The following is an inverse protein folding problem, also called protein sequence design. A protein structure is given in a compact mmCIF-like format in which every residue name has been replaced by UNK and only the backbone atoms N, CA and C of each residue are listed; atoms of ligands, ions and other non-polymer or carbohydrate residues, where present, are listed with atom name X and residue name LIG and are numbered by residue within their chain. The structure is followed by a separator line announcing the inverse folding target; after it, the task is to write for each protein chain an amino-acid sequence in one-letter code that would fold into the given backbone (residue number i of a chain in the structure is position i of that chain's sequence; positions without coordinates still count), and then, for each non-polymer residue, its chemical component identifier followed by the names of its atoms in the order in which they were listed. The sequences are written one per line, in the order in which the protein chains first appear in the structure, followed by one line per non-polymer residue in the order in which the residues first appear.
data_IF_808136010203
#
_entry.id   IF_808136010203
#
_cell.length_a   1.000
_cell.length_b   1.000
_cell.length_c   1.000
_cell.angle_alpha   90.00
_cell.angle_beta   90.00
_cell.angle_gamma   90.00
#
_symmetry.space_group_name_H-M   'P 1'
#
loop_
_entity.id
_entity.type
_entity.pdbx_description
1 polymer ?
#
# COMPACT_ATOMS: atom_id res chain seq x y z
N UNK A 1 -16.48 19.88 22.73
CA UNK A 1 -16.74 18.59 21.98
C UNK A 1 -15.17 17.72 22.31
N UNK A 2 -15.20 16.12 22.17
CA UNK A 2 -14.07 15.72 23.14
C UNK A 2 -13.24 15.94 21.94
N UNK A 3 -11.66 15.91 22.31
CA UNK A 3 -10.10 16.72 21.58
C UNK A 3 -10.44 15.09 20.30
N UNK A 4 -9.90 15.54 18.88
CA UNK A 4 -9.88 15.01 18.06
C UNK A 4 -8.58 13.57 18.25
N UNK A 5 -7.48 14.05 18.74
CA UNK A 5 -6.71 12.93 19.39
C UNK A 5 -7.65 11.80 20.14
N UNK A 6 -7.83 12.13 21.09
CA UNK A 6 -8.94 11.21 21.84
C UNK A 6 -10.13 10.58 21.08
N UNK A 7 -10.27 10.85 20.14
CA UNK A 7 -10.97 10.03 18.99
C UNK A 7 -10.44 9.37 18.25
N UNK A 8 -9.81 10.02 17.32
CA UNK A 8 -8.63 8.97 16.39
C UNK A 8 -8.16 7.84 17.15
N UNK A 9 -7.63 8.38 18.91
CA UNK A 9 -6.97 6.91 19.72
C UNK A 9 -8.11 5.77 19.67
N UNK A 10 -9.10 6.25 20.14
CA UNK A 10 -10.21 5.54 20.09
C UNK A 10 -11.02 4.76 19.00
N UNK A 11 -10.65 5.28 18.04
CA UNK A 11 -10.89 4.29 16.37
C UNK A 11 -9.41 3.41 16.27
N UNK A 12 -8.58 3.87 16.48
CA UNK A 12 -7.69 3.02 16.74
C UNK A 12 -7.84 2.27 17.52
N UNK A 13 -8.03 2.14 18.98
CA UNK A 13 -8.11 0.88 20.29
C UNK A 13 -9.10 0.02 19.26
N UNK A 14 -10.14 0.57 18.73
CA UNK A 14 -11.39 -0.16 18.55
C UNK A 14 -11.03 -1.03 16.46
N UNK A 15 -10.52 -0.32 16.15
CA UNK A 15 -10.11 -1.29 15.12
C UNK A 15 -9.11 -2.38 15.34
N UNK A 16 -8.50 -2.36 15.72
CA UNK A 16 -8.26 -3.91 16.24
C UNK A 16 -9.47 -5.12 16.78
N UNK A 17 -10.53 -4.33 16.83
CA UNK A 17 -11.64 -5.72 16.57
C UNK A 17 -11.71 -5.99 15.76
N UNK A 18 -11.45 -7.54 15.72
CA UNK A 18 -12.48 -7.40 13.84
C UNK A 18 -13.95 -7.32 13.38
N UNK A 19 -14.59 -7.71 14.87
CA UNK A 19 -16.17 -7.40 14.30
C UNK A 19 -16.71 -6.33 14.95
N UNK A 20 -15.85 -5.21 15.40
CA UNK A 20 -16.33 -4.06 15.42
C UNK A 20 -16.63 -2.93 14.20
N UNK A 21 -18.25 -2.78 14.34
CA UNK A 21 -18.40 -2.16 13.28
C UNK A 21 -18.66 -0.21 14.09
N UNK A 22 -17.64 0.59 12.79
CA UNK A 22 -17.90 1.94 13.28
C UNK A 22 -19.30 2.27 13.54
N UNK A 23 -19.80 3.15 14.22
CA UNK A 23 -21.16 4.23 14.07
C UNK A 23 -20.67 5.31 14.26
N UNK A 24 -21.57 6.60 13.98
CA UNK A 24 -21.44 7.96 13.83
C UNK A 24 -20.59 8.47 13.84
N UNK A 25 -19.87 8.24 12.97
CA UNK A 25 -18.56 8.71 12.62
C UNK A 25 -18.43 10.15 11.98
N UNK A 26 -19.82 10.38 10.95
CA UNK A 26 -20.15 11.54 10.87
C UNK A 26 -20.12 12.63 11.21
N UNK A 27 -20.61 12.37 12.61
CA UNK A 27 -21.00 13.17 13.72
C UNK A 27 -19.57 14.27 14.05
N UNK A 28 -18.35 13.18 14.21
CA UNK A 28 -16.70 13.88 13.80
C UNK A 28 -16.87 14.92 13.38
N UNK A 29 -17.12 15.00 11.98
CA UNK A 29 -16.98 16.11 11.14
C UNK A 29 -17.84 16.88 11.88
N UNK A 30 -18.72 17.51 13.06
CA UNK A 30 -18.87 19.04 12.97
C UNK A 30 -17.86 19.16 14.30
N UNK A 31 -16.81 18.80 14.29
CA UNK A 31 -15.86 19.11 15.54
C UNK A 31 -14.63 20.21 15.16
N UNK A 32 -14.82 21.58 15.48
CA UNK A 32 -14.05 22.44 14.48
C UNK A 32 -12.77 22.30 14.41
N UNK A 33 -12.26 21.80 15.55
CA UNK A 33 -10.81 20.57 15.95
C UNK A 33 -9.96 20.55 14.81
N UNK A 34 -10.87 19.69 14.22
CA UNK A 34 -10.53 18.61 13.22
C UNK A 34 -10.20 19.45 12.12
N UNK A 35 -11.10 20.55 11.52
CA UNK A 35 -11.02 20.58 10.63
C UNK A 35 -9.70 22.14 10.68
N UNK A 36 -9.67 22.74 11.93
CA UNK A 36 -7.96 23.17 12.15
C UNK A 36 -6.55 22.65 12.65
N UNK A 37 -6.87 21.32 12.56
CA UNK A 37 -5.73 20.44 12.05
C UNK A 37 -5.69 19.82 10.70
N UNK A 38 -6.47 19.95 9.97
CA UNK A 38 -6.34 19.87 8.34
C UNK A 38 -5.79 21.04 7.60
N UNK A 39 -6.31 22.14 8.38
CA UNK A 39 -6.03 23.59 7.67
C UNK A 39 -4.72 23.25 8.23
N UNK A 40 -4.08 22.92 9.25
CA UNK A 40 -2.47 23.18 9.50
C UNK A 40 -1.84 22.61 8.82
N UNK A 41 -2.26 21.38 8.29
CA UNK A 41 -1.43 20.08 7.75
C UNK A 41 -1.89 20.61 5.72
N UNK A 42 -2.88 21.50 5.62
CA UNK A 42 -2.63 21.99 4.14
C UNK A 42 -1.69 23.46 3.85
N UNK A 43 -1.86 23.81 5.37
CA UNK A 43 -1.45 25.58 4.79
C UNK A 43 -0.11 25.67 3.92
N UNK A 44 0.73 24.41 4.90
CA UNK A 44 2.33 24.79 4.19
C UNK A 44 2.32 23.99 2.93
N UNK A 45 1.72 23.24 2.06
CA UNK A 45 1.85 22.98 0.90
C UNK A 45 2.14 23.74 -0.12
N UNK A 46 2.89 24.01 -1.10
CA UNK A 46 3.33 24.77 -2.13
C UNK A 46 2.09 24.69 -2.97
N UNK A 47 1.44 23.27 -3.55
CA UNK A 47 0.65 22.67 -4.31
C UNK A 47 -1.05 23.67 -4.05
N UNK A 48 -1.07 24.81 -3.00
CA UNK A 48 -2.39 25.19 -2.40
C UNK A 48 -2.29 27.00 -3.03
N UNK A 49 -1.25 27.14 -4.04
CA UNK A 49 -1.07 28.17 -4.07
C UNK A 49 -1.52 28.13 -5.46
N UNK A 50 -1.96 27.46 -6.34
CA UNK A 50 -2.77 27.06 -7.08
C UNK A 50 -4.38 26.89 -7.19
N UNK A 51 -5.06 28.28 -7.99
CA UNK A 51 -6.34 28.16 -7.85
C UNK A 51 -7.26 27.04 -8.44
N UNK A 52 -7.92 26.66 -7.38
CA UNK A 52 -9.01 25.50 -8.06
C UNK A 52 -9.94 25.95 -8.39
N UNK A 53 -11.44 25.76 -8.47
CA UNK A 53 -12.77 26.58 -9.61
C UNK A 53 -12.79 27.59 -9.07
N UNK A 54 -12.77 27.70 -7.52
CA UNK A 54 -12.71 29.28 -7.16
C UNK A 54 -11.35 29.83 -6.57
N UNK A 55 -11.34 31.34 -7.32
CA UNK A 55 -9.92 32.03 -7.16
C UNK A 55 -9.78 32.42 -5.32
N UNK A 56 -9.85 31.63 -4.24
CA UNK A 56 -9.95 31.84 -3.25
C UNK A 56 -8.85 30.99 -3.03
N UNK A 57 -7.55 31.66 -2.83
CA UNK A 57 -6.63 30.80 -2.10
C UNK A 57 -6.00 31.20 -0.65
N UNK A 58 -5.56 30.37 -0.06
CA UNK A 58 -5.35 30.62 1.61
C UNK A 58 -5.63 31.84 2.34
N UNK A 59 -4.79 32.60 2.38
CA UNK A 59 -4.66 34.31 2.90
C UNK A 59 -6.41 34.24 2.98
N UNK A 60 -7.26 34.16 2.36
CA UNK A 60 -8.81 34.77 2.39
C UNK A 60 -9.43 33.57 3.42
N UNK A 61 -8.75 32.74 3.44
CA UNK A 61 -10.07 31.36 4.63
C UNK A 61 -9.95 31.78 5.94
N UNK A 62 -11.46 32.45 6.48
CA UNK A 62 -11.74 33.02 7.46
C UNK A 62 -11.77 31.86 8.21
N UNK A 63 -12.10 32.01 9.33
CA UNK A 63 -12.44 30.81 10.41
C UNK A 63 -14.36 30.70 10.00
N UNK A 64 -15.14 31.87 9.76
CA UNK A 64 -16.39 31.58 9.36
C UNK A 64 -16.53 31.05 8.18
N UNK A 65 -15.33 30.24 7.65
CA UNK A 65 -15.81 29.64 6.10
C UNK A 65 -15.78 28.12 7.11
N UNK A 66 -15.13 27.90 7.74
CA UNK A 66 -14.96 26.54 8.93
C UNK A 66 -16.08 26.18 8.95
N UNK A 67 -17.04 27.31 10.11
CA UNK A 67 -18.25 27.73 10.43
C UNK A 67 -19.66 27.25 9.84
N UNK A 68 -19.62 27.56 8.60
CA UNK A 68 -20.32 27.58 7.67
C UNK A 68 -20.22 26.26 6.95
N UNK A 69 -19.29 25.97 6.73
CA UNK A 69 -18.91 24.55 6.50
C UNK A 69 -19.56 23.52 6.83
N UNK A 70 -19.24 23.68 8.16
CA UNK A 70 -19.73 22.37 9.00
C UNK A 70 -21.27 22.65 9.47
N UNK A 71 -21.88 24.05 9.68
CA UNK A 71 -22.82 23.97 9.20
C UNK A 71 -23.66 23.40 8.08
N UNK A 72 -23.00 23.17 7.35
CA UNK A 72 -23.81 22.58 5.45
C UNK A 72 -24.03 20.90 6.05
N UNK A 73 -22.89 20.42 6.86
CA UNK A 73 -22.76 19.46 7.38
C UNK A 73 -23.16 19.12 8.11
N UNK A 74 -23.99 19.75 9.10
CA UNK A 74 -24.67 18.92 10.01
C UNK A 74 -26.18 18.98 9.72
N UNK A 75 -26.33 20.04 8.42
CA UNK A 75 -27.54 20.31 7.65
C UNK A 75 -27.81 18.81 6.49
N UNK A 76 -26.68 18.58 6.23
CA UNK A 76 -26.78 17.66 5.18
C UNK A 76 -26.49 18.16 3.96
N UNK A 77 -26.48 19.65 4.01
CA UNK A 77 -27.10 20.41 2.54
C UNK A 77 -25.15 20.46 1.54
N UNK A 78 -24.16 19.75 2.29
CA UNK A 78 -22.92 19.64 2.09
C UNK A 78 -23.15 18.93 0.39
N UNK A 79 -22.17 19.99 -0.93
CA UNK A 79 -22.19 18.40 -1.53
C UNK A 79 -20.88 19.34 -2.64
N UNK A 80 -19.99 18.16 -2.85
CA UNK A 80 -18.54 18.25 -3.58
C UNK A 80 -18.93 19.02 -4.41
N UNK A 81 -17.56 20.11 -4.69
CA UNK A 81 -17.95 20.26 -5.97
C UNK A 81 -17.30 19.80 -7.01
N UNK A 82 -17.43 19.82 -8.52
CA UNK A 82 -16.41 19.27 -9.31
C UNK A 82 -14.98 20.01 -9.23
N UNK A 83 -14.20 18.67 -9.95
CA UNK A 83 -12.71 18.79 -9.55
C UNK A 83 -12.12 19.33 -10.82
N UNK A 84 -11.21 20.68 -10.86
CA UNK A 84 -10.69 20.80 -12.17
C UNK A 84 -9.74 20.12 -12.60
N UNK A 85 -9.58 19.82 -13.67
CA UNK A 85 -8.68 19.04 -14.73
C UNK A 85 -7.59 19.73 -14.99
N UNK A 86 -6.22 19.07 -14.86
CA UNK A 86 -5.17 20.06 -15.26
C UNK A 86 -4.13 19.00 -15.96
N UNK A 87 -3.44 19.11 -16.98
CA UNK A 87 -3.00 17.89 -17.46
C UNK A 87 -1.24 18.06 -16.89
N UNK A 88 -0.66 18.06 -16.26
CA UNK A 88 1.28 17.49 -16.29
C UNK A 88 1.65 16.21 -17.16
N UNK A 89 2.64 17.26 -17.91
CA UNK A 89 3.22 16.76 -18.62
C UNK A 89 4.56 15.46 -17.99
N UNK A 90 4.63 14.49 -18.43
CA UNK A 90 4.97 12.77 -18.11
C UNK A 90 6.54 12.94 -18.78
N UNK A 91 7.49 12.32 -18.57
CA UNK A 91 8.81 11.98 -18.50
C UNK A 91 9.04 11.71 -20.42
N UNK A 92 8.08 10.60 -20.20
CA UNK A 92 7.97 9.50 -21.87
C UNK A 92 6.57 10.30 -22.45
N UNK A 93 6.34 11.83 -22.56
CA UNK A 93 5.46 12.50 -22.94
C UNK A 93 4.09 12.24 -23.11
N UNK A 94 3.56 11.62 -22.58
CA UNK A 94 2.24 11.53 -21.94
C UNK A 94 1.86 12.35 -21.00
N UNK A 95 0.50 12.75 -21.18
CA UNK A 95 -0.35 13.85 -19.92
C UNK A 95 -0.57 13.13 -18.98
N UNK A 96 -0.51 13.34 -17.63
CA UNK A 96 -1.09 12.87 -16.32
C UNK A 96 -2.77 13.81 -15.97
N UNK A 97 -3.79 13.28 -15.82
CA UNK A 97 -4.95 14.36 -15.83
C UNK A 97 -4.75 14.53 -14.40
N UNK A 98 -4.64 15.60 -13.83
CA UNK A 98 -4.60 15.77 -12.00
C UNK A 98 -5.86 16.94 -11.98
N UNK A 99 -7.09 16.33 -11.07
CA UNK A 99 -8.18 17.01 -10.12
C UNK A 99 -7.61 17.80 -9.32
N UNK A 100 -7.93 18.84 -9.55
CA UNK A 100 -7.69 19.69 -7.96
C UNK A 100 -8.90 20.15 -7.57
N UNK A 101 -9.02 19.70 -6.60
CA UNK A 101 -9.95 19.97 -5.64
C UNK A 101 -10.37 21.43 -4.83
N UNK A 102 -11.52 22.12 -5.02
CA UNK A 102 -11.85 22.98 -3.63
C UNK A 102 -11.03 23.18 -2.47
N UNK A 103 -10.69 24.30 -2.02
CA UNK A 103 -10.07 24.35 -0.73
C UNK A 103 -10.88 23.73 0.53
N UNK A 104 -12.52 24.21 0.38
CA UNK A 104 -13.12 23.91 1.66
C UNK A 104 -13.69 22.54 1.15
N UNK A 105 -13.25 21.33 -0.11
CA UNK A 105 -13.59 19.68 -0.25
C UNK A 105 -12.08 19.32 0.17
N UNK A 106 -11.10 20.03 -0.04
CA UNK A 106 -9.49 19.43 0.27
C UNK A 106 -9.91 19.05 2.10
N UNK A 107 -10.52 20.34 2.77
CA UNK A 107 -10.74 20.19 4.44
C UNK A 107 -11.33 19.05 4.39
N UNK A 108 -12.47 18.68 4.06
CA UNK A 108 -13.52 17.71 4.22
C UNK A 108 -12.51 16.27 4.17
N UNK A 109 -11.71 16.51 2.90
CA UNK A 109 -11.04 15.51 2.40
C UNK A 109 -10.81 14.71 3.54
N UNK A 110 -9.35 15.85 4.02
CA UNK A 110 -8.46 15.71 4.75
C UNK A 110 -9.17 15.18 6.45
N UNK A 111 -10.14 15.57 6.26
CA UNK A 111 -10.84 15.26 7.66
C UNK A 111 -11.35 13.83 8.23
N UNK A 112 -11.68 13.57 6.81
CA UNK A 112 -12.43 12.21 6.15
C UNK A 112 -10.94 11.32 6.15
N UNK A 113 -10.07 11.24 5.57
CA UNK A 113 -8.81 10.85 5.49
C UNK A 113 -8.25 10.43 6.87
N UNK A 114 -8.35 11.50 8.10
CA UNK A 114 -7.98 11.20 9.08
C UNK A 114 -8.70 10.27 10.05
N UNK A 115 -10.21 10.36 9.88
CA UNK A 115 -10.97 9.12 10.49
C UNK A 115 -11.07 7.62 9.81
N UNK A 116 -10.33 7.75 8.23
CA UNK A 116 -10.27 6.57 7.76
C UNK A 116 -8.63 6.23 7.93
N UNK A 117 -8.06 6.76 8.19
CA UNK A 117 -6.62 5.96 8.56
C UNK A 117 -6.69 5.44 10.12
N UNK A 118 -7.27 5.75 10.74
CA UNK A 118 -7.40 5.51 12.13
C UNK A 118 -8.35 4.24 12.18
N UNK A 119 -9.06 4.19 11.57
CA UNK A 119 -10.15 2.69 11.09
C UNK A 119 -9.10 1.89 10.59
N UNK A 120 -8.66 2.05 9.30
CA UNK A 120 -7.81 0.77 8.46
C UNK A 120 -6.81 0.75 8.93
N UNK A 121 -6.04 1.93 9.06
CA UNK A 121 -4.36 1.35 9.21
C UNK A 121 -3.72 0.38 9.64
N UNK A 122 -4.79 0.40 11.04
CA UNK A 122 -4.41 -1.79 12.00
C UNK A 122 -4.42 -2.40 11.04
N UNK A 123 -5.75 -2.70 10.45
CA UNK A 123 -5.93 -3.63 9.39
C UNK A 123 -5.43 -4.01 8.21
N UNK A 124 -4.42 -3.06 7.59
CA UNK A 124 -3.77 -3.17 6.40
C UNK A 124 -2.55 -4.19 6.88
N UNK A 125 -2.51 -5.40 5.68
CA UNK A 125 -1.32 -6.20 5.60
C UNK A 125 -0.05 -5.36 5.93
N UNK A 126 0.92 -5.98 6.06
CA UNK A 126 2.29 -5.75 6.08
C UNK A 126 2.99 -5.38 5.08
N UNK A 127 2.20 -6.36 4.17
CA UNK A 127 2.83 -6.19 2.80
C UNK A 127 2.49 -5.14 2.14
N UNK A 128 1.66 -4.46 2.02
CA UNK A 128 1.04 -3.33 1.49
C UNK A 128 1.95 -1.45 1.68
N UNK A 129 2.74 -0.92 1.02
CA UNK A 129 3.54 0.24 1.74
C UNK A 129 3.13 1.14 1.08
N UNK A 130 2.28 1.42 -0.29
CA UNK A 130 2.24 2.43 -0.96
C UNK A 130 1.11 3.41 0.24
N UNK A 131 1.05 5.07 -0.01
CA UNK A 131 0.28 5.79 0.62
C UNK A 131 -0.47 5.74 2.17
N UNK A 132 0.78 5.16 2.78
CA UNK A 132 0.54 4.84 4.48
C UNK A 132 1.33 5.97 5.12
N UNK A 133 1.45 5.96 6.71
CA UNK A 133 2.07 7.01 7.03
C UNK A 133 3.16 5.57 7.91
N UNK A 134 4.33 6.48 7.89
CA UNK A 134 5.47 5.50 8.25
C UNK A 134 6.30 4.54 7.47
N UNK A 135 5.60 4.70 5.91
CA UNK A 135 6.15 3.79 5.05
C UNK A 135 6.39 4.40 3.50
N UNK A 136 7.32 3.68 2.77
CA UNK A 136 7.82 4.15 1.74
C UNK A 136 8.56 3.34 0.84
N UNK A 137 8.59 3.49 -0.22
CA UNK A 137 9.44 2.38 -1.57
C UNK A 137 10.72 2.05 -0.94
N UNK A 138 11.59 2.48 -0.19
CA UNK A 138 12.81 2.16 0.61
C UNK A 138 11.88 1.44 1.48
N UNK A 139 10.75 1.42 2.42
CA UNK A 139 10.67 -0.14 3.19
C UNK A 139 10.08 -1.59 1.86
N UNK A 140 9.19 -1.38 1.25
CA UNK A 140 8.86 -1.60 0.12
C UNK A 140 10.07 -2.57 0.18
N UNK A 141 11.34 -1.91 -0.75
CA UNK A 141 12.47 -2.78 -0.89
C UNK A 141 13.33 -3.26 -0.22
N UNK A 142 13.54 -2.45 1.18
CA UNK A 142 13.95 -3.47 2.13
C UNK A 142 12.91 -4.94 2.70
N UNK A 143 11.50 -4.85 2.51
CA UNK A 143 10.96 -5.88 2.67
C UNK A 143 11.18 -7.18 2.07
N UNK A 144 11.35 -6.41 0.49
CA UNK A 144 11.44 -7.59 -1.11
C UNK A 144 13.18 -8.16 -0.89
N UNK A 145 13.88 -7.52 -0.18
CA UNK A 145 15.10 -7.98 -0.11
C UNK A 145 15.33 -9.45 1.14
N UNK A 146 14.95 -8.81 2.21
CA UNK A 146 14.92 -9.24 3.67
C UNK A 146 13.56 -11.13 3.07
N UNK A 147 12.49 -10.94 2.33
CA UNK A 147 11.62 -12.20 2.31
C UNK A 147 11.83 -12.98 1.19
N UNK A 148 12.58 -12.15 -0.27
CA UNK A 148 12.52 -13.00 -1.47
C UNK A 148 13.68 -14.04 -1.41
N UNK A 149 14.63 -14.44 -0.02
CA UNK A 149 15.88 -14.97 -0.12
C UNK A 149 15.62 -16.33 -0.63
N UNK A 150 16.73 -16.88 -2.08
CA UNK A 150 16.17 -17.39 -2.42
C UNK A 150 14.66 -18.07 -3.42
N UNK A 151 14.20 -17.14 -3.43
CA UNK A 151 13.20 -17.10 -4.61
C UNK A 151 14.02 -17.18 -6.22
N UNK A 152 13.49 -17.91 -7.30
CA UNK A 152 13.55 -17.80 -8.11
C UNK A 152 12.91 -17.14 -9.01
N UNK A 153 11.96 -17.07 -9.36
CA UNK A 153 10.78 -16.90 -10.09
C UNK A 153 9.92 -15.46 -9.79
N UNK A 154 10.56 -14.63 -10.56
CA UNK A 154 9.42 -13.00 -10.04
C UNK A 154 8.36 -12.89 -11.49
N UNK A 155 7.45 -12.95 -10.43
CA UNK A 155 5.94 -12.04 -11.38
C UNK A 155 5.67 -10.39 -10.71
N UNK A 156 6.12 -9.75 -11.99
CA UNK A 156 5.59 -8.06 -12.04
C UNK A 156 4.21 -8.56 -12.35
N UNK A 157 3.13 -7.52 -11.86
CA UNK A 157 2.22 -7.47 -11.96
C UNK A 157 1.62 -5.75 -11.56
N UNK A 158 1.38 -4.83 -13.02
CA UNK A 158 0.69 -3.43 -13.05
C UNK A 158 -0.70 -2.97 -13.46
N UNK A 159 -0.98 -2.85 -12.30
CA UNK A 159 -2.44 -2.03 -12.26
C UNK A 159 -2.57 -1.03 -13.38
N UNK A 160 -2.95 -1.33 -14.89
CA UNK A 160 -3.01 0.09 -15.87
C UNK A 160 -4.37 0.76 -14.73
N UNK A 161 -4.29 2.15 -15.24
CA UNK A 161 -5.20 3.11 -15.24
C UNK A 161 -6.31 2.35 -13.31
N UNK A 162 -5.84 2.31 -12.38
CA UNK A 162 -7.06 2.04 -11.19
C UNK A 162 -7.70 2.88 -10.99
N UNK A 163 -6.99 4.32 -10.79
CA UNK A 163 -7.89 5.09 -10.26
C UNK A 163 -9.22 5.78 -11.36
N UNK A 164 -9.02 5.26 -12.39
CA UNK A 164 -9.93 5.54 -13.68
C UNK A 164 -11.39 3.76 -13.64
N UNK A 165 -10.86 3.16 -13.30
CA UNK A 165 -11.65 1.74 -13.09
C UNK A 165 -12.27 1.20 -12.07
N UNK A 166 -12.02 2.03 -11.38
CA UNK A 166 -12.74 1.75 -9.88
C UNK A 166 -14.01 1.69 -10.03
N UNK A 167 -14.78 0.81 -9.54
CA UNK A 167 -16.43 0.43 -9.63
C UNK A 167 -16.99 0.90 -8.12
N UNK A 168 -17.40 2.09 -8.02
CA UNK A 168 -17.94 2.48 -6.94
C UNK A 168 -18.92 1.92 -5.98
N UNK A 169 -19.73 1.08 -6.68
CA UNK A 169 -20.62 0.52 -5.85
C UNK A 169 -20.12 -1.04 -4.97
N UNK A 170 -18.91 -1.66 -5.59
CA UNK A 170 -18.12 -2.52 -4.61
C UNK A 170 -16.96 -1.89 -3.83
N UNK A 171 -16.70 -0.27 -4.17
CA UNK A 171 -16.33 0.58 -2.91
C UNK A 171 -16.85 0.61 -1.75
N UNK A 172 -18.37 0.84 -1.99
CA UNK A 172 -19.30 1.04 -0.88
C UNK A 172 -19.74 0.21 -0.23
N UNK A 173 -19.56 -1.37 -0.83
CA UNK A 173 -19.63 -2.13 -0.03
C UNK A 173 -18.68 -2.90 0.44
N UNK A 174 -17.38 -2.39 0.40
CA UNK A 174 -16.14 -2.83 0.94
C UNK A 174 -16.08 -2.00 1.98
N UNK A 175 -16.54 -0.52 2.13
CA UNK A 175 -16.81 0.03 3.47
C UNK A 175 -17.31 -0.16 3.91
N UNK A 176 -18.82 -1.00 3.86
CA UNK A 176 -19.79 -1.13 4.69
C UNK A 176 -19.75 -2.09 5.40
N UNK A 177 -18.39 -3.20 5.04
CA UNK A 177 -18.10 -4.16 5.94
C UNK A 177 -17.51 -3.81 7.16
N UNK A 178 -17.34 -2.20 7.20
CA UNK A 178 -16.48 -2.11 8.11
C UNK A 178 -17.03 -0.77 9.15
N UNK A 179 -17.73 0.02 8.57
CA UNK A 179 -18.40 1.17 8.59
C UNK A 179 -19.91 1.50 8.47
N UNK A 180 -20.76 1.66 9.73
CA UNK A 180 -22.19 1.33 10.02
C UNK A 180 -22.64 2.73 10.33
N UNK A 181 -22.37 3.65 9.36
CA UNK A 181 -23.15 4.91 9.34
C UNK A 181 -22.70 5.47 7.76
N UNK A 182 -24.14 5.06 7.49
CA UNK A 182 -24.77 5.39 5.73
C UNK A 182 -24.88 7.20 5.51
N UNK A 183 -24.64 8.29 6.81
CA UNK A 183 -24.59 9.53 6.56
C UNK A 183 -23.02 9.65 5.78
N UNK A 184 -22.01 9.16 6.66
CA UNK A 184 -20.58 9.00 6.47
C UNK A 184 -20.48 8.36 4.78
N UNK A 185 -20.83 7.16 4.95
CA UNK A 185 -20.66 6.58 3.32
C UNK A 185 -21.35 7.33 1.86
N UNK A 186 -22.60 7.77 2.17
CA UNK A 186 -23.16 9.51 1.59
C UNK A 186 -22.40 9.95 0.95
N UNK A 187 -21.45 11.03 2.08
CA UNK A 187 -20.45 11.52 1.61
C UNK A 187 -19.55 11.41 0.86
N UNK A 188 -19.03 9.73 1.02
CA UNK A 188 -17.90 9.50 0.41
C UNK A 188 -18.41 9.64 -1.42
N UNK A 189 -19.58 8.03 -1.32
CA UNK A 189 -20.20 8.60 -3.01
C UNK A 189 -20.57 9.48 -3.17
N UNK A 190 -20.73 11.22 -2.86
CA UNK A 190 -20.63 12.52 -2.91
C UNK A 190 -19.48 12.52 -3.73
N UNK A 191 -18.45 12.30 -2.80
CA UNK A 191 -17.04 13.05 -3.53
C UNK A 191 -16.88 12.03 -5.02
N UNK A 192 -17.18 10.33 -4.69
CA UNK A 192 -16.86 9.63 -5.86
C UNK A 192 -17.61 10.49 -7.47
N UNK A 193 -18.61 11.10 -6.97
CA UNK A 193 -19.40 10.85 -8.04
C UNK A 193 -19.54 12.93 -8.32
N UNK A 194 -18.47 13.71 -7.58
CA UNK A 194 -18.76 14.62 -7.87
C UNK A 194 -18.34 15.25 -9.12
N UNK A 195 -17.37 14.79 -9.90
CA UNK A 195 -17.21 14.97 -11.59
C UNK A 195 -16.14 15.22 -11.98
N UNK A 196 -16.05 15.67 -12.93
CA UNK A 196 -14.45 16.97 -13.36
C UNK A 196 -15.13 17.94 -14.27
N UNK A 197 -14.49 19.03 -14.08
CA UNK A 197 -14.55 20.20 -14.91
C UNK A 197 -13.25 20.00 -15.97
N UNK A 198 -13.22 20.03 -17.26
CA UNK A 198 -12.55 20.00 -18.50
C UNK A 198 -12.65 21.00 -19.40
N UNK A 199 -11.53 22.14 -19.95
CA UNK A 199 -12.08 22.62 -20.60
C UNK A 199 -13.49 23.91 -20.62
N UNK A 200 -13.99 24.04 -19.30
CA UNK A 200 -15.60 24.79 -18.88
C UNK A 200 -16.81 23.82 -19.24
N UNK A 201 -16.19 22.33 -20.13
CA UNK A 201 -17.40 21.30 -19.74
C UNK A 201 -17.12 20.49 -18.92
N UNK A 202 -18.39 20.13 -17.94
CA UNK A 202 -18.67 19.33 -16.79
C UNK A 202 -18.64 17.77 -17.48
N UNK A 203 -17.92 16.85 -16.99
CA UNK A 203 -18.01 15.95 -16.76
C UNK A 203 -18.50 14.70 -15.72
N UNK A 204 -19.67 14.08 -16.36
CA UNK A 204 -19.62 12.91 -15.00
C UNK A 204 -18.90 12.07 -14.74
N UNK A 205 -18.54 11.46 -13.89
CA UNK A 205 -17.61 10.45 -13.49
C UNK A 205 -18.51 9.38 -12.61
N UNK A 206 -18.48 8.08 -13.87
CA UNK A 206 -19.49 6.69 -14.13
C UNK A 206 -18.77 6.29 -13.08
N UNK A 207 -17.52 6.62 -13.19
CA UNK A 207 -16.47 4.98 -12.66
C UNK A 207 -15.30 5.86 -12.42
N UNK A 208 -14.51 5.11 -11.05
CA UNK A 208 -13.22 5.75 -11.07
C UNK A 208 -13.38 7.17 -10.20
N UNK A 209 -11.93 7.25 -9.50
CA UNK A 209 -11.71 8.46 -8.53
C UNK A 209 -10.95 9.48 -9.09
N UNK A 210 -11.32 10.77 -8.82
CA UNK A 210 -10.78 11.87 -9.16
C UNK A 210 -9.34 11.85 -8.49
N UNK A 211 -8.35 11.89 -9.70
CA UNK A 211 -6.59 11.91 -9.44
C UNK A 211 -6.06 13.22 -8.95
N UNK A 212 -5.85 13.16 -7.65
CA UNK A 212 -5.35 14.09 -6.66
C UNK A 212 -6.44 14.95 -5.38
N UNK A 213 -6.99 13.78 -5.44
CA UNK A 213 -8.13 13.74 -4.33
C UNK A 213 -7.41 13.24 -2.76
N UNK A 214 -7.53 13.81 -1.92
CA UNK A 214 -6.69 13.52 -0.73
C UNK A 214 -7.14 12.29 0.19
N UNK A 215 -8.21 11.77 -0.15
CA UNK A 215 -8.60 10.52 0.30
C UNK A 215 -9.02 9.81 -0.83
N UNK A 216 -8.42 9.82 -2.20
CA UNK A 216 -7.98 9.16 -3.24
C UNK A 216 -7.13 7.90 -3.05
N UNK A 217 -5.48 8.32 -2.23
CA UNK A 217 -5.09 7.32 -1.99
C UNK A 217 -5.76 6.46 -1.00
N UNK A 218 -5.96 6.76 0.60
CA UNK A 218 -6.49 5.73 1.25
C UNK A 218 -8.01 4.93 0.84
N UNK A 219 -8.81 5.19 0.37
CA UNK A 219 -9.89 4.46 -0.21
C UNK A 219 -9.20 3.36 -1.51
N UNK A 220 -8.12 3.83 -2.24
CA UNK A 220 -7.71 2.76 -3.05
C UNK A 220 -6.79 1.68 -2.35
N UNK A 221 -6.31 1.70 -0.83
CA UNK A 221 -5.87 0.83 -0.30
C UNK A 221 -6.58 -0.11 0.48
N UNK A 222 -8.01 0.20 0.52
CA UNK A 222 -9.15 0.60 1.02
C UNK A 222 -9.73 -1.26 0.58
N UNK A 223 -10.00 -0.83 -0.94
CA UNK A 223 -9.87 -1.94 -2.14
C UNK A 223 -9.29 -2.60 -2.06
N UNK A 224 -7.98 -2.06 -2.26
CA UNK A 224 -6.57 -3.28 -2.47
C UNK A 224 -6.60 -4.03 -1.58
N UNK A 225 -7.01 -3.52 -0.27
CA UNK A 225 -6.73 -4.89 0.98
C UNK A 225 -7.62 -6.14 0.79
N UNK A 226 -9.39 -6.02 0.20
CA UNK A 226 -9.42 -7.26 -0.06
C UNK A 226 -8.49 -8.46 -1.10
N UNK A 227 -7.61 -7.63 -2.16
CA UNK A 227 -6.92 -8.24 -2.60
C UNK A 227 -5.31 -9.10 -1.82
N UNK A 228 -5.23 -8.01 -0.79
CA UNK A 228 -3.93 -8.25 -0.49
C UNK A 228 -4.39 -9.41 0.32
N UNK A 229 -5.65 -9.97 1.54
CA UNK A 229 -6.41 -10.72 1.94
C UNK A 229 -6.61 -11.89 1.30
N UNK A 230 -6.99 -11.87 -0.12
CA UNK A 230 -7.16 -12.97 -1.02
C UNK A 230 -5.78 -13.61 -1.72
N UNK A 231 -4.59 -12.77 -1.30
CA UNK A 231 -3.38 -13.26 -1.65
C UNK A 231 -2.55 -13.97 -0.03
N UNK A 232 -3.27 -13.31 0.44
CA UNK A 232 -2.61 -13.83 2.14
C UNK A 232 -3.20 -15.76 2.33
N UNK A 233 -4.58 -15.79 1.96
CA UNK A 233 -5.09 -17.09 1.78
C UNK A 233 -4.73 -17.77 0.93
N UNK A 234 -4.52 -17.54 -0.45
CA UNK A 234 -3.87 -17.95 -1.95
C UNK A 234 -2.62 -19.04 -1.26
N UNK A 235 -1.36 -17.57 -0.71
CA UNK A 235 -0.45 -18.20 -0.15
C UNK A 235 -0.26 -18.99 1.51
N UNK A 236 -1.30 -19.16 1.79
CA UNK A 236 -1.44 -20.02 2.76
C UNK A 236 -1.56 -21.59 2.14
N UNK A 237 -2.34 -21.77 1.01
CA UNK A 237 -2.94 -22.84 0.57
C UNK A 237 -1.44 -23.32 -0.43
N UNK A 238 -1.34 -22.44 -1.21
CA UNK A 238 -0.07 -22.45 -2.11
C UNK A 238 1.38 -22.84 -1.36
N UNK A 239 1.54 -22.38 -0.23
CA UNK A 239 2.85 -22.97 0.61
C UNK A 239 2.93 -24.32 1.18
N UNK A 240 3.60 -25.60 0.72
CA UNK A 240 4.01 -26.61 1.04
C UNK A 240 5.38 -27.17 0.98
N UNK A 241 5.71 -27.94 2.23
CA UNK A 241 6.88 -28.08 2.06
C UNK A 241 7.76 -27.94 3.39
N UNK A 242 8.53 -28.40 4.31
CA UNK A 242 9.20 -27.71 5.32
C UNK A 242 10.64 -26.97 5.06
N UNK A 243 11.20 -27.68 4.36
CA UNK A 243 12.48 -27.76 3.77
C UNK A 243 12.70 -27.76 2.56
N UNK A 244 13.52 -27.25 1.54
CA UNK A 244 13.59 -27.86 0.19
C UNK A 244 14.21 -29.56 0.29
N UNK A 245 14.27 -30.09 -0.39
CA UNK A 245 15.22 -31.74 -0.80
C UNK A 245 16.50 -31.16 -0.61
N UNK A 246 17.59 -32.16 0.00
CA UNK A 246 18.92 -31.66 -0.33
C UNK A 246 19.54 -32.26 -1.77
N UNK A 247 20.53 -31.96 -2.48
CA UNK A 247 20.78 -32.35 -4.21
C UNK A 247 21.28 -33.55 -3.36
N UNK A 248 21.09 -35.10 -3.66
CA UNK A 248 22.00 -36.11 -3.27
C UNK A 248 23.42 -36.34 -3.59
N UNK A 249 23.62 -35.71 -5.21
CA UNK A 249 25.29 -35.19 -5.70
C UNK A 249 25.83 -34.77 -4.75
N UNK A 250 25.22 -33.62 -4.36
CA UNK A 250 25.67 -32.39 -3.68
C UNK A 250 26.36 -33.18 -2.26
N UNK A 251 25.25 -34.20 -1.55
CA UNK A 251 25.91 -34.44 -0.04
C UNK A 251 26.82 -35.83 -0.77
N UNK A 252 26.87 -36.58 -1.37
CA UNK A 252 27.59 -37.14 -1.73
C UNK A 252 29.09 -37.07 -2.44
N UNK A 253 29.28 -35.64 -2.84
CA UNK A 253 30.80 -35.30 -3.37
C UNK A 253 31.35 -34.90 -1.61
N UNK A 254 30.48 -34.01 -0.97
CA UNK A 254 30.55 -33.63 0.57
C UNK A 254 31.31 -34.90 0.99
N UNK A 255 30.39 -35.81 1.37
CA UNK A 255 31.04 -37.36 2.16
C UNK A 255 32.24 -37.60 2.08
N UNK A 256 32.60 -37.47 0.37
CA UNK A 256 33.72 -37.63 -0.08
C UNK A 256 34.85 -36.57 0.03
N UNK A 257 34.58 -35.36 0.21
CA UNK A 257 35.59 -34.13 0.76
C UNK A 257 35.61 -34.60 2.14
N UNK A 258 34.46 -34.59 2.98
CA UNK A 258 34.79 -34.94 4.15
C UNK A 258 36.07 -36.20 4.86
N UNK A 259 35.47 -37.40 4.05
CA UNK A 259 36.25 -38.36 4.08
C UNK A 259 37.96 -38.36 3.69
N UNK A 260 37.97 -37.28 2.47
CA UNK A 260 39.70 -36.83 2.18
C UNK A 260 40.25 -36.20 3.09
N UNK A 261 39.83 -35.23 3.70
CA UNK A 261 39.91 -34.21 4.83
C UNK A 261 40.36 -35.16 5.92
N UNK A 262 39.58 -35.70 6.85
CA UNK A 262 40.17 -36.66 7.71
C UNK A 262 41.63 -37.75 7.36
N UNK A 263 41.36 -38.36 6.22
CA UNK A 263 42.46 -38.90 5.49
C UNK A 263 43.50 -38.29 5.37
N UNK A 264 43.72 -37.03 5.01
CA UNK A 264 44.65 -35.79 4.67
C UNK A 264 44.87 -35.41 6.25
N UNK A 265 44.39 -35.68 6.98
CA UNK A 265 44.58 -34.89 8.89
C UNK A 265 45.60 -35.96 9.71
N UNK A 266 45.23 -37.27 8.96
CA UNK A 266 46.02 -38.31 10.16
C UNK A 266 47.92 -38.44 9.77
N UNK A 267 48.12 -38.48 10.78
CA UNK A 267 49.44 -37.94 11.13
C UNK A 267 50.59 -38.84 10.13
N UNK A 268 50.21 -39.83 9.78
CA UNK A 268 50.74 -41.23 9.32
C UNK A 268 51.22 -40.75 7.87
N UNK A 269 50.92 -39.61 7.14
CA UNK A 269 51.36 -40.12 5.55
C UNK A 269 52.30 -39.15 5.07
N UNK A 270 53.07 -40.07 4.11
CA UNK A 270 53.67 -39.97 3.18
C UNK A 270 53.72 -38.61 2.36
N UNK A 271 54.59 -37.44 1.93
CA UNK A 271 54.36 -36.16 1.81
C UNK A 271 53.84 -36.12 0.25
N UNK A 272 54.16 -37.16 -0.99
CA UNK A 272 53.45 -37.30 -2.23
C UNK A 272 52.50 -37.64 -1.65
N UNK A 273 51.77 -38.78 -1.10
CA UNK A 273 50.69 -39.24 -1.15
C UNK A 273 49.67 -38.16 -0.41
N UNK A 274 50.02 -37.31 0.34
CA UNK A 274 49.44 -36.20 0.97
C UNK A 274 49.25 -35.06 -0.19
N UNK A 275 49.63 -35.18 -1.03
CA UNK A 275 49.62 -34.00 -2.00
C UNK A 275 48.69 -34.43 -3.18
N UNK A 276 48.75 -35.89 -4.01
CA UNK A 276 47.80 -36.55 -4.44
C UNK A 276 46.13 -36.48 -3.81
N UNK A 277 46.32 -36.29 -2.58
CA UNK A 277 44.51 -36.25 -1.92
C UNK A 277 44.13 -34.81 -1.86
N UNK A 278 44.88 -34.13 -1.75
CA UNK A 278 44.67 -32.80 -1.88
C UNK A 278 44.70 -32.73 -3.54
N UNK A 279 45.01 -32.77 -4.24
CA UNK A 279 44.90 -32.57 -5.73
C UNK A 279 43.35 -32.80 -6.04
N UNK A 280 42.76 -34.15 -5.50
CA UNK A 280 41.65 -34.83 -5.65
C UNK A 280 40.63 -34.62 -4.74
N UNK A 281 40.99 -33.76 -3.95
CA UNK A 281 40.31 -33.13 -2.82
C UNK A 281 39.77 -31.03 -3.48
N UNK A 282 40.65 -30.59 -4.37
CA UNK A 282 40.24 -29.74 -4.96
C UNK A 282 39.78 -29.76 -5.92
N UNK A 283 39.99 -30.94 -7.06
CA UNK A 283 39.24 -31.23 -7.86
C UNK A 283 37.64 -31.84 -7.40
N UNK A 284 37.46 -32.56 -6.29
CA UNK A 284 35.87 -32.39 -5.71
C UNK A 284 35.49 -31.46 -5.40
N UNK A 285 36.23 -30.02 -5.06
CA UNK A 285 35.44 -28.96 -4.62
C UNK A 285 35.16 -27.82 -5.40
N UNK A 286 36.16 -28.22 -6.74
CA UNK A 286 35.78 -27.79 -7.79
C UNK A 286 34.03 -28.24 -8.87
N UNK A 287 34.31 -29.71 -8.80
CA UNK A 287 32.76 -29.88 -8.75
C UNK A 287 31.73 -29.90 -8.03
N UNK A 288 31.79 -29.66 -6.78
CA UNK A 288 30.88 -29.13 -5.38
C UNK A 288 30.40 -28.05 -6.03
N UNK A 289 31.35 -27.08 -6.30
CA UNK A 289 30.98 -25.50 -6.92
C UNK A 289 29.92 -25.22 -7.63
N UNK A 290 29.96 -26.21 -8.64
CA UNK A 290 29.20 -26.08 -10.03
C UNK A 290 27.92 -26.63 -9.43
N UNK A 291 27.39 -27.29 -8.77
CA UNK A 291 26.02 -28.06 -8.27
C UNK A 291 25.54 -27.75 -7.34
N UNK A 292 24.87 -26.63 -6.80
CA UNK A 292 23.65 -26.39 -6.28
C UNK A 292 23.39 -27.58 -4.60
N UNK A 293 23.64 -26.97 -3.89
CA UNK A 293 23.31 -28.00 -2.33
C UNK A 293 21.80 -28.56 -2.00
N UNK A 294 20.95 -27.72 -2.92
CA UNK A 294 19.72 -27.65 -2.43
C UNK A 294 18.68 -28.47 -3.94
N UNK A 295 17.99 -29.11 -3.75
CA UNK A 295 17.12 -29.16 -5.27
C UNK A 295 15.72 -27.88 -5.08
N UNK A 296 16.34 -27.03 -6.65
CA UNK A 296 15.44 -25.72 -6.49
C UNK A 296 14.18 -26.31 -7.46
N UNK A 297 14.16 -27.31 -8.32
CA UNK A 297 12.42 -27.41 -8.81
C UNK A 297 12.04 -28.68 -8.14
N UNK A 298 11.91 -28.80 -6.69
CA UNK A 298 11.06 -29.71 -5.48
C UNK A 298 10.07 -29.83 -6.07
N UNK A 299 8.93 -30.36 -6.51
CA UNK A 299 7.69 -30.44 -6.34
C UNK A 299 7.21 -30.18 -5.35
N UNK A 300 7.52 -31.13 -3.80
CA UNK A 300 6.94 -30.97 -2.61
C UNK A 300 7.19 -29.88 -1.66
N UNK A 301 8.22 -28.35 -2.40
CA UNK A 301 8.63 -27.26 -1.66
C UNK A 301 7.92 -26.36 -2.88
N UNK A 302 7.33 -25.58 -1.82
CA UNK A 302 6.29 -24.34 -2.70
C UNK A 302 6.08 -23.41 -2.03
N UNK A 303 7.09 -22.22 -2.16
CA UNK A 303 6.74 -20.83 -1.28
C UNK A 303 6.82 -19.60 -2.34
N UNK A 304 5.37 -19.20 -1.90
CA UNK A 304 4.91 -17.64 -2.69
C UNK A 304 5.16 -16.81 -1.43
N UNK A 305 5.98 -16.08 -2.01
CA UNK A 305 6.08 -14.43 -1.20
C UNK A 305 5.32 -13.01 -2.38
N UNK A 306 4.71 -12.22 -1.93
CA UNK A 306 3.77 -10.99 -1.80
C UNK A 306 4.36 -9.76 -1.04
N UNK A 307 4.60 -8.60 -1.93
CA UNK A 307 4.55 -6.99 -1.29
C UNK A 307 3.81 -6.42 -2.34
N UNK A 308 3.31 -5.76 -2.04
CA UNK A 308 2.62 -4.51 -2.70
C UNK A 308 3.17 -3.32 -2.11
N UNK A 309 3.58 -2.55 -3.83
CA UNK A 309 3.97 -1.25 -3.57
C UNK A 309 2.39 -0.26 -4.14
N UNK A 310 1.87 0.87 -4.23
CA UNK A 310 1.09 1.09 -5.25
C UNK A 310 1.95 3.02 -4.58
N UNK A 311 1.95 3.21 -6.11
CA UNK A 311 2.60 4.28 -6.71
C UNK A 311 1.74 5.28 -7.46
N UNK A 312 1.87 7.07 -7.28
CA UNK A 312 1.18 7.62 -8.02
C UNK A 312 1.17 6.79 -9.27
N UNK A 313 1.07 6.35 -10.19
CA UNK A 313 0.96 5.48 -11.20
C UNK A 313 2.48 6.13 -11.74
N UNK A 314 3.36 5.86 -11.71
CA UNK A 314 4.81 6.39 -12.17
C UNK A 314 5.11 5.57 -13.12
N UNK A 315 5.35 5.96 -14.82
CA UNK A 315 6.21 4.71 -15.20
C UNK A 315 7.67 5.25 -15.04
#
# INVERSE_FOLDING_TARGET
MRNPEIILNNLIANSKKSEYRFQRLYRNLFNEEFFLIAYGKLAPNSGNLTEGISKETIDGFKLEKITKLIEDLKNERYQPKPVKRIYIPKKNGKQRPLGIPTFEDKLVQEVVRMLLEAIYEGKFSNQSHGFRPNRSCHTALKQIQHNFIGSKWFIEGDICSFFDTIDHHIMIQVLRKQIDDERFIRLIWKFLRAGYLEEWKFHKTYSGMPQGGIISPILSNIYLNELDSYMNKYRSEFNSGKRRKRNPEYEHLKAKMDYLQQKINKLEMNSNQRHELILQFKALKKQRSTLPSVNFFDPEFKRLSYTRYADDCAP
#
